data_IF_837206950323
#
_entry.id   IF_837206950323
#
_cell.length_a   1.000
_cell.length_b   1.000
_cell.length_c   1.000
_cell.angle_alpha   90.00
_cell.angle_beta   90.00
_cell.angle_gamma   90.00
#
_symmetry.space_group_name_H-M   'P 1'
#
loop_
_entity.id
_entity.type
_entity.pdbx_description
1 polymer ?
#
# COMPACT_ATOMS: atom_id res chain seq x y z
N UNK A 1 16.11 -23.72 -1.87
CA UNK A 1 15.24 -22.82 -1.03
C UNK A 1 16.79 -22.15 -0.46
N UNK A 2 17.69 -21.72 -0.83
CA UNK A 2 18.80 -20.70 -0.75
C UNK A 2 19.12 -19.85 -1.79
N UNK A 3 18.60 -20.14 -3.08
CA UNK A 3 18.93 -18.90 -3.92
C UNK A 3 17.79 -18.40 -4.58
N UNK A 4 16.88 -17.95 -3.88
CA UNK A 4 15.60 -17.02 -4.26
C UNK A 4 16.27 -15.31 -3.13
N UNK A 5 16.71 -15.80 -2.50
CA UNK A 5 17.07 -14.40 -1.18
C UNK A 5 18.30 -13.07 -1.82
N UNK A 6 18.76 -13.64 -2.64
CA UNK A 6 19.93 -12.83 -3.31
C UNK A 6 19.72 -11.76 -4.75
N UNK A 7 18.69 -12.20 -5.03
CA UNK A 7 18.51 -11.03 -5.91
C UNK A 7 17.40 -9.96 -5.64
N UNK A 8 16.72 -10.18 -4.54
CA UNK A 8 15.80 -8.85 -4.08
C UNK A 8 16.52 -8.04 -3.10
N UNK A 9 18.25 -7.85 -3.23
CA UNK A 9 18.75 -7.22 -2.35
C UNK A 9 19.56 -6.23 -2.58
N UNK A 10 19.56 -5.56 -4.34
CA UNK A 10 20.67 -4.97 -4.64
C UNK A 10 20.40 -3.90 -5.67
N UNK A 11 19.12 -3.47 -5.23
CA UNK A 11 19.18 -1.98 -5.76
C UNK A 11 18.16 -1.07 -4.84
N UNK A 12 18.56 -1.44 -3.53
CA UNK A 12 18.36 -0.12 -2.38
C UNK A 12 19.05 0.08 -1.48
N UNK A 13 20.75 0.40 -1.57
CA UNK A 13 21.46 1.01 -1.06
C UNK A 13 22.40 1.48 -1.60
N UNK A 14 21.98 2.47 -2.03
CA UNK A 14 22.87 3.90 -2.08
C UNK A 14 21.09 5.36 -2.30
N UNK A 15 21.98 6.05 -0.49
CA UNK A 15 21.33 7.29 -0.38
C UNK A 15 21.18 7.04 1.12
N UNK A 16 22.09 6.50 2.17
CA UNK A 16 22.17 7.03 3.48
C UNK A 16 23.52 7.62 4.03
N UNK A 17 23.71 8.65 3.95
CA UNK A 17 25.07 9.72 4.30
C UNK A 17 25.25 10.69 4.07
N UNK A 18 24.39 11.86 4.34
CA UNK A 18 25.40 13.43 4.70
C UNK A 18 24.27 14.51 5.07
N UNK A 19 23.50 14.22 5.97
CA UNK A 19 22.56 15.80 6.16
C UNK A 19 22.32 15.25 7.92
N UNK A 20 23.43 15.60 8.44
CA UNK A 20 23.54 15.36 10.09
C UNK A 20 24.60 17.42 9.71
N UNK A 21 23.52 18.50 9.86
CA UNK A 21 24.11 19.50 10.39
C UNK A 21 22.68 20.74 9.75
N UNK A 22 21.95 20.83 11.21
CA UNK A 22 21.29 22.27 11.34
C UNK A 22 20.13 22.64 10.04
N UNK A 23 18.91 22.26 10.41
CA UNK A 23 18.04 23.48 10.52
C UNK A 23 17.34 23.50 11.73
N UNK A 24 17.49 24.93 12.02
CA UNK A 24 16.00 25.45 13.69
C UNK A 24 14.88 24.52 12.78
N UNK A 25 13.97 24.24 13.64
CA UNK A 25 12.92 24.54 13.98
C UNK A 25 11.96 26.01 13.62
N UNK A 26 11.83 25.93 12.35
CA UNK A 26 10.78 27.07 12.35
C UNK A 26 9.67 26.83 12.45
N UNK A 27 8.80 27.91 13.71
CA UNK A 27 7.24 27.23 14.09
C UNK A 27 6.49 27.82 12.74
N UNK A 28 5.54 26.94 12.03
CA UNK A 28 4.96 26.93 11.27
C UNK A 28 3.90 27.11 12.27
N UNK A 29 2.85 28.19 12.37
CA UNK A 29 1.59 28.84 12.52
C UNK A 29 0.92 28.06 11.71
N UNK A 30 0.04 26.86 12.09
CA UNK A 30 -1.23 26.53 12.08
C UNK A 30 -1.67 26.89 12.79
N UNK A 31 -3.03 27.24 12.10
CA UNK A 31 -3.81 27.53 13.59
C UNK A 31 -4.50 26.91 13.80
N UNK A 32 -4.74 27.12 15.40
CA UNK A 32 -5.52 26.20 16.24
C UNK A 32 -6.88 26.28 15.65
N UNK A 33 -7.31 25.17 15.29
CA UNK A 33 -8.95 24.64 15.88
C UNK A 33 -9.17 23.12 15.66
N UNK A 34 -9.30 23.42 17.23
CA UNK A 34 -10.31 22.16 17.95
C UNK A 34 -11.76 21.90 17.17
N UNK A 35 -11.41 20.66 17.13
CA UNK A 35 -13.18 19.60 16.54
C UNK A 35 -14.01 20.16 15.39
N UNK A 36 -13.72 20.34 14.20
CA UNK A 36 -14.48 19.53 13.18
C UNK A 36 -13.98 19.56 11.60
N UNK A 37 -12.44 19.43 11.29
CA UNK A 37 -12.31 19.29 10.29
C UNK A 37 -13.09 17.65 9.48
N UNK A 38 -13.61 18.16 8.27
CA UNK A 38 -13.64 17.00 7.10
C UNK A 38 -12.66 16.22 7.04
N UNK A 39 -12.97 15.08 6.26
CA UNK A 39 -11.73 14.56 5.94
C UNK A 39 -11.70 15.02 4.90
N UNK A 40 -9.95 15.14 5.05
CA UNK A 40 -9.03 15.74 3.92
C UNK A 40 -9.29 14.66 2.27
N UNK A 41 -10.01 15.10 1.50
CA UNK A 41 -10.52 14.27 0.27
C UNK A 41 -9.23 14.26 -1.03
N UNK A 42 -8.63 13.42 -1.08
CA UNK A 42 -7.43 13.01 -1.81
C UNK A 42 -7.89 11.94 -2.95
N UNK A 43 -7.67 12.42 -4.33
CA UNK A 43 -7.79 11.73 -5.42
C UNK A 43 -6.32 11.13 -6.38
N UNK A 44 -6.73 10.32 -7.21
CA UNK A 44 -5.50 9.99 -7.87
C UNK A 44 -5.62 11.04 -9.32
N UNK A 45 -4.62 10.71 -9.78
CA UNK A 45 -4.77 11.69 -11.24
C UNK A 45 -4.29 13.28 -11.21
N UNK A 46 -5.06 13.75 -12.27
CA UNK A 46 -4.84 15.54 -11.92
C UNK A 46 -5.51 15.95 -11.26
N UNK A 47 -6.97 15.66 -10.54
CA UNK A 47 -7.31 16.27 -9.56
C UNK A 47 -6.58 15.89 -8.09
N UNK A 48 -5.94 15.21 -7.82
CA UNK A 48 -4.88 15.03 -6.98
C UNK A 48 -4.21 15.99 -6.70
N UNK A 49 -3.98 16.81 -7.80
CA UNK A 49 -2.76 18.33 -7.72
C UNK A 49 -3.44 19.33 -7.07
N UNK A 50 -5.18 19.71 -7.68
CA UNK A 50 -6.39 20.14 -7.24
C UNK A 50 -6.32 20.04 -5.32
N UNK A 51 -6.83 18.81 -5.20
CA UNK A 51 -6.80 18.57 -3.74
C UNK A 51 -5.50 18.81 -2.51
N UNK A 52 -4.22 18.78 -2.89
CA UNK A 52 -2.94 19.12 -2.52
C UNK A 52 -2.65 20.21 -2.37
N UNK A 53 -3.22 20.95 -3.27
CA UNK A 53 -2.81 22.69 -3.83
C UNK A 53 -3.93 23.27 -2.47
N UNK A 54 -5.14 23.06 -2.59
CA UNK A 54 -5.93 23.34 -1.58
C UNK A 54 -5.20 23.03 -0.24
N UNK A 55 -4.39 21.94 0.42
CA UNK A 55 -4.41 21.81 1.66
C UNK A 55 -3.08 22.45 1.82
N UNK A 56 -2.52 22.20 0.96
CA UNK A 56 -1.07 22.52 1.27
C UNK A 56 -0.37 24.21 0.51
N UNK A 57 -1.49 24.43 0.27
CA UNK A 57 -1.18 25.76 -0.33
C UNK A 57 -0.20 26.04 -2.25
N UNK A 58 -0.22 24.57 -2.26
CA UNK A 58 0.12 24.12 -3.21
C UNK A 58 1.68 24.22 -3.71
N UNK A 59 2.29 23.83 -2.46
CA UNK A 59 3.89 23.28 -2.16
C UNK A 59 3.98 22.00 -2.67
N UNK A 60 4.88 22.07 -3.75
CA UNK A 60 5.50 20.87 -4.50
C UNK A 60 7.04 20.72 -4.47
N UNK A 61 7.71 19.69 -4.00
CA UNK A 61 8.72 19.32 -4.62
C UNK A 61 9.60 18.83 -5.60
N UNK A 62 10.39 19.13 -6.32
CA UNK A 62 9.98 18.67 -7.88
C UNK A 62 11.90 18.00 -8.34
N UNK A 63 11.97 17.00 -8.53
CA UNK A 63 13.15 16.35 -8.94
C UNK A 63 13.08 15.87 -10.15
N UNK A 64 14.18 15.75 -10.92
CA UNK A 64 13.99 15.44 -12.71
C UNK A 64 13.59 14.32 -13.06
N UNK A 65 12.89 13.20 -12.38
CA UNK A 65 11.82 12.00 -11.75
C UNK A 65 10.78 11.66 -11.55
N UNK A 66 10.39 12.65 -10.54
CA UNK A 66 9.28 12.77 -9.61
C UNK A 66 8.63 14.37 -9.57
N UNK A 67 7.44 14.89 -9.23
CA UNK A 67 7.35 15.15 -8.13
C UNK A 67 6.22 15.15 -7.09
N UNK A 68 6.93 15.70 -5.65
CA UNK A 68 6.12 15.54 -4.75
C UNK A 68 5.19 16.30 -3.66
N UNK A 69 4.30 16.13 -3.16
CA UNK A 69 3.40 16.81 -2.42
C UNK A 69 3.08 16.14 -1.21
N UNK A 70 2.85 16.79 -0.45
CA UNK A 70 2.95 16.70 1.06
C UNK A 70 1.94 17.04 2.01
N UNK A 71 1.41 16.17 2.83
CA UNK A 71 0.45 16.64 4.03
C UNK A 71 0.98 16.30 5.12
N UNK A 72 1.76 16.85 5.97
CA UNK A 72 1.77 16.69 7.56
C UNK A 72 0.82 16.97 8.33
N UNK A 73 1.02 16.07 9.61
CA UNK A 73 -0.01 15.99 10.80
C UNK A 73 0.99 16.14 12.29
N UNK A 74 0.81 16.73 13.51
CA UNK A 74 1.09 16.36 14.38
C UNK A 74 0.33 16.50 15.56
N UNK A 75 0.71 15.81 16.81
CA UNK A 75 -0.26 15.55 17.96
C UNK A 75 -0.57 17.31 18.23
N UNK A 76 -1.45 17.35 19.06
CA UNK A 76 -2.34 16.60 19.10
C UNK A 76 -3.53 16.07 18.14
N UNK A 77 -3.50 16.92 16.75
CA UNK A 77 -4.20 17.15 15.70
C UNK A 77 -4.16 16.25 14.49
N UNK A 78 -3.91 14.65 14.33
CA UNK A 78 -3.68 13.90 13.76
C UNK A 78 -4.77 13.96 12.40
N UNK A 79 -4.30 13.85 11.35
CA UNK A 79 -4.98 14.04 10.05
C UNK A 79 -6.08 12.83 9.61
N UNK A 80 -7.49 13.14 9.61
CA UNK A 80 -8.72 12.09 8.36
C UNK A 80 -8.50 12.46 7.25
N UNK A 81 -7.86 11.16 6.78
CA UNK A 81 -7.91 11.51 5.16
C UNK A 81 -8.94 10.34 4.21
N UNK A 82 -9.65 10.83 3.60
CA UNK A 82 -10.66 10.05 2.65
C UNK A 82 -9.75 9.63 1.48
N UNK A 83 -9.71 8.88 1.00
CA UNK A 83 -8.64 8.39 -0.14
C UNK A 83 -10.27 8.43 -1.50
N UNK A 84 -10.80 9.05 -2.31
CA UNK A 84 -11.92 8.60 -3.27
C UNK A 84 -11.40 8.20 -4.42
N UNK A 85 -12.11 7.18 -4.70
CA UNK A 85 -11.73 6.22 -5.69
C UNK A 85 -12.97 5.49 -6.60
N UNK A 86 -13.56 6.99 -7.24
CA UNK A 86 -14.56 6.58 -8.65
C UNK A 86 -15.83 6.05 -7.62
N UNK A 87 -16.27 4.83 -7.63
CA UNK A 87 -17.16 4.57 -7.24
C UNK A 87 -17.43 4.47 -5.38
N UNK A 88 -16.31 3.97 -4.51
CA UNK A 88 -15.76 4.04 -3.30
C UNK A 88 -14.69 4.90 -2.56
N UNK A 89 -14.53 4.81 -1.42
CA UNK A 89 -13.83 5.47 -0.64
C UNK A 89 -13.65 5.03 0.40
N UNK A 90 -12.13 5.20 1.12
CA UNK A 90 -11.82 4.58 2.41
C UNK A 90 -11.03 5.96 2.71
N UNK A 91 -11.41 5.62 3.92
CA UNK A 91 -11.50 6.77 5.66
C UNK A 91 -10.12 6.27 6.22
N UNK A 92 -8.91 6.89 6.11
CA UNK A 92 -7.95 6.42 7.00
C UNK A 92 -7.89 7.39 8.07
N UNK A 93 -7.51 7.09 9.50
CA UNK A 93 -7.81 8.28 10.54
C UNK A 93 -6.29 8.29 11.46
N UNK A 94 -6.36 8.97 12.13
CA UNK A 94 -5.00 9.21 13.08
C UNK A 94 -3.55 9.44 11.81
N UNK A 95 -3.82 9.47 11.05
CA UNK A 95 -2.71 9.85 9.53
C UNK A 95 -1.52 11.25 10.59
N UNK A 96 -0.68 10.67 10.09
CA UNK A 96 1.08 11.59 10.57
C UNK A 96 1.17 12.10 9.23
N UNK A 97 1.56 11.32 8.15
CA UNK A 97 2.27 12.20 6.77
C UNK A 97 1.33 11.78 5.51
N UNK A 98 0.94 12.08 4.71
CA UNK A 98 0.61 11.94 3.03
C UNK A 98 1.31 12.08 2.22
N UNK A 99 1.80 11.41 1.44
CA UNK A 99 2.95 11.41 0.59
C UNK A 99 2.40 11.36 -1.00
N UNK A 100 2.02 12.39 -1.83
CA UNK A 100 1.48 12.01 -3.16
C UNK A 100 2.84 12.15 -3.98
N UNK A 101 2.82 11.07 -5.41
CA UNK A 101 4.08 11.47 -6.30
C UNK A 101 3.11 11.08 -7.30
N UNK A 102 3.95 11.75 -8.25
CA UNK A 102 3.87 12.51 -10.32
C UNK A 102 5.12 11.78 -10.49
N UNK A 103 5.39 10.95 -11.19
CA UNK A 103 6.46 10.32 -12.24
C UNK A 103 5.95 11.27 -13.38
N UNK A 104 4.70 11.17 -14.06
CA UNK A 104 4.00 11.45 -15.00
C UNK A 104 3.80 12.62 -15.27
N UNK A 105 4.03 13.85 -15.23
CA UNK A 105 3.23 15.31 -14.94
C UNK A 105 1.64 15.39 -15.20
N UNK A 106 1.78 14.62 -16.56
CA UNK A 106 0.27 15.00 -17.24
C UNK A 106 -0.89 13.51 -16.24
N UNK A 107 -0.38 12.75 -16.05
CA UNK A 107 -0.69 11.93 -15.14
C UNK A 107 -1.31 12.09 -14.07
N UNK A 108 -0.76 12.97 -13.10
CA UNK A 108 -1.43 13.29 -12.24
C UNK A 108 -0.81 12.63 -10.61
N UNK A 109 -1.09 12.84 -9.74
CA UNK A 109 -0.89 11.75 -8.67
C UNK A 109 -0.87 9.83 -9.08
N UNK A 110 0.13 9.51 -9.30
CA UNK A 110 -0.10 8.17 -9.65
C UNK A 110 0.52 7.26 -7.80
N UNK A 111 0.91 7.98 -7.15
CA UNK A 111 1.54 7.02 -6.06
C UNK A 111 1.33 7.71 -4.77
N UNK A 112 0.14 7.05 -3.90
CA UNK A 112 0.25 7.90 -2.56
C UNK A 112 0.52 6.82 -1.24
N UNK A 113 1.16 7.69 -0.82
CA UNK A 113 2.06 6.86 0.58
C UNK A 113 1.52 7.85 1.75
N UNK A 114 0.83 6.70 2.65
CA UNK A 114 0.13 6.75 4.07
C UNK A 114 0.69 6.72 5.31
N UNK A 115 1.34 7.44 6.22
CA UNK A 115 1.70 6.75 7.50
C UNK A 115 0.53 7.25 8.80
N UNK A 116 -0.01 6.15 9.42
CA UNK A 116 -1.03 6.18 10.12
C UNK A 116 -0.73 5.64 11.32
N UNK A 117 -1.37 6.04 12.85
CA UNK A 117 -1.40 5.12 13.83
C UNK A 117 -2.77 4.18 13.55
N UNK A 118 -2.61 3.16 14.12
CA UNK A 118 -3.47 2.32 14.10
C UNK A 118 -4.72 2.83 15.07
N UNK A 119 -4.34 3.48 16.21
CA UNK A 119 -5.20 4.33 17.49
C UNK A 119 -4.78 5.53 17.13
N UNK A 120 -5.36 6.44 17.83
CA UNK A 120 -5.23 7.64 18.24
C UNK A 120 -3.99 7.98 18.99
N UNK A 121 -3.89 7.08 20.81
CA UNK A 121 -3.31 7.19 21.28
C UNK A 121 -2.05 6.43 20.68
N UNK A 122 -0.70 6.84 21.10
CA UNK A 122 0.36 6.19 20.56
C UNK A 122 0.31 4.79 21.51
N UNK A 123 0.27 4.88 22.26
CA UNK A 123 0.89 3.40 23.29
C UNK A 123 -0.86 3.16 23.62
N UNK A 124 -1.28 2.18 23.60
CA UNK A 124 -2.95 1.60 23.88
C UNK A 124 -2.99 0.59 24.38
N UNK A 125 -4.04 -0.62 25.34
CA UNK A 125 -3.73 -2.43 25.77
C UNK A 125 -4.23 -2.49 24.53
N UNK A 126 -3.40 -3.92 24.57
CA UNK A 126 -3.40 -4.89 23.36
C UNK A 126 -5.20 -5.29 22.92
N UNK A 127 -6.20 -4.93 24.06
CA UNK A 127 -7.86 -5.28 23.24
C UNK A 127 -7.78 -4.15 22.98
N UNK A 128 -7.74 -2.36 22.99
CA UNK A 128 -7.51 -1.74 22.13
C UNK A 128 -7.37 -1.84 20.88
N UNK A 129 -5.55 -1.92 20.94
CA UNK A 129 -5.12 -1.90 19.55
C UNK A 129 -6.10 -3.17 18.34
N UNK A 130 -6.42 -4.08 19.39
CA UNK A 130 -7.14 -5.17 18.57
C UNK A 130 -8.60 -4.82 18.37
N UNK A 131 -9.69 -4.13 18.69
CA UNK A 131 -10.59 -3.32 18.24
C UNK A 131 -10.45 -2.09 17.25
N UNK A 132 -9.46 -1.63 16.76
CA UNK A 132 -8.74 -1.13 16.30
C UNK A 132 -8.71 -1.47 15.39
N UNK A 133 -7.85 -2.95 14.94
CA UNK A 133 -7.81 -3.63 13.81
C UNK A 133 -8.97 -4.16 13.23
N UNK A 134 -9.71 -4.35 14.12
CA UNK A 134 -11.46 -5.26 13.56
C UNK A 134 -11.74 -4.31 12.92
N UNK A 135 -11.86 -2.95 13.21
CA UNK A 135 -12.47 -1.97 12.89
C UNK A 135 -12.21 -1.36 11.58
N UNK A 136 -10.60 -1.29 11.26
CA UNK A 136 -10.13 -1.17 9.86
C UNK A 136 -9.97 -2.06 8.94
N UNK A 137 -10.45 -3.68 9.14
CA UNK A 137 -10.90 -4.55 8.44
C UNK A 137 -12.24 -4.50 7.79
N UNK A 138 -12.85 -3.81 8.61
CA UNK A 138 -14.44 -4.06 8.37
C UNK A 138 -14.68 -3.01 7.70
N UNK A 139 -13.88 -1.70 8.13
CA UNK A 139 -13.43 -0.73 6.98
C UNK A 139 -13.03 -1.21 5.23
N UNK A 140 -12.33 -1.83 4.77
CA UNK A 140 -11.56 -2.55 4.21
C UNK A 140 -12.46 -2.86 3.36
N UNK A 141 -13.34 -4.26 3.96
CA UNK A 141 -14.16 -5.31 3.55
C UNK A 141 -15.75 -4.36 3.30
N UNK A 142 -15.86 -3.42 3.87
CA UNK A 142 -17.13 -2.46 3.30
C UNK A 142 -17.05 -1.40 2.10
N UNK A 143 -15.70 -1.23 1.87
CA UNK A 143 -15.08 -0.32 0.93
C UNK A 143 -15.28 -1.44 -0.29
N UNK A 144 -15.29 -2.48 -0.56
CA UNK A 144 -14.81 -4.28 -0.87
C UNK A 144 -13.78 -4.04 -1.80
N UNK A 145 -12.80 -3.73 -0.95
CA UNK A 145 -11.25 -3.92 -1.18
C UNK A 145 -11.17 -5.34 -1.44
N UNK A 146 -10.55 -6.06 -2.21
CA UNK A 146 -10.42 -7.85 -2.61
C UNK A 146 -9.12 -8.04 -2.46
N UNK A 147 -8.97 -9.45 -1.95
CA UNK A 147 -6.86 -9.86 -2.11
C UNK A 147 -6.69 -9.75 -3.57
N UNK A 148 -5.68 -9.07 -3.76
CA UNK A 148 -4.87 -9.33 -5.22
C UNK A 148 -3.55 -10.22 -4.79
N UNK A 149 -3.46 -10.78 -5.83
CA UNK A 149 -2.27 -11.62 -6.30
C UNK A 149 -1.66 -11.19 -7.24
N UNK A 150 -0.67 -11.10 -6.89
CA UNK A 150 0.10 -10.77 -8.40
C UNK A 150 -0.22 -11.78 -9.62
N UNK A 151 0.43 -11.45 -10.93
CA UNK A 151 -0.61 -11.69 -12.39
C UNK A 151 0.54 -13.31 -12.00
N UNK A 152 1.52 -12.88 -12.00
CA UNK A 152 3.04 -14.67 -12.39
C UNK A 152 2.88 -15.29 -10.47
N UNK A 153 1.65 -14.90 -9.25
CA UNK A 153 2.05 -15.28 -8.30
C UNK A 153 1.02 -16.59 -8.53
N UNK A 154 0.96 -17.42 -7.38
CA UNK A 154 -0.37 -18.24 -7.03
C UNK A 154 -0.89 -17.94 -6.73
N UNK A 155 -2.44 -18.22 -6.90
CA UNK A 155 -3.64 -18.20 -5.49
C UNK A 155 -4.14 -19.08 -4.80
N UNK A 156 -3.26 -18.67 -3.84
CA UNK A 156 -3.46 -19.46 -2.50
C UNK A 156 -5.06 -19.46 -1.98
N UNK A 157 -5.22 -20.96 -1.90
CA UNK A 157 -6.73 -20.65 -1.27
C UNK A 157 -6.59 -20.37 -0.32
N UNK A 158 -7.76 -19.74 0.44
CA UNK A 158 -8.22 -18.93 1.57
C UNK A 158 -8.44 -19.64 2.88
N UNK A 159 -8.33 -21.28 2.90
CA UNK A 159 -8.62 -22.33 3.82
C UNK A 159 -7.04 -22.46 4.31
N UNK A 160 -5.60 -22.06 3.46
CA UNK A 160 -4.77 -21.73 3.56
C UNK A 160 -4.17 -20.42 4.04
N UNK A 161 -4.84 -19.40 4.96
CA UNK A 161 -4.51 -18.08 4.89
C UNK A 161 -3.39 -17.63 6.12
N UNK A 162 -4.06 -18.48 7.24
CA UNK A 162 -3.11 -18.44 7.95
C UNK A 162 -2.13 -19.17 7.74
N UNK A 163 -1.65 -20.03 7.58
CA UNK A 163 -0.40 -20.78 7.03
C UNK A 163 0.62 -20.27 6.21
N UNK A 164 -0.09 -19.45 5.10
CA UNK A 164 0.47 -18.31 4.26
C UNK A 164 0.95 -17.35 5.08
N UNK A 165 0.08 -16.78 5.60
CA UNK A 165 0.82 -15.44 6.39
C UNK A 165 2.00 -15.87 7.35
N UNK A 166 1.55 -16.81 8.04
CA UNK A 166 2.69 -16.95 9.34
C UNK A 166 4.34 -17.56 8.03
N UNK A 167 4.28 -17.52 7.02
CA UNK A 167 5.46 -17.96 6.00
C UNK A 167 6.13 -16.55 5.07
N UNK A 168 4.92 -15.87 4.92
CA UNK A 168 4.96 -14.29 4.12
C UNK A 168 5.02 -13.22 4.62
N UNK A 169 4.06 -13.79 5.83
CA UNK A 169 3.60 -12.13 6.53
C UNK A 169 2.66 -11.93 5.73
N UNK A 170 2.10 -12.25 4.57
CA UNK A 170 0.89 -11.20 3.85
C UNK A 170 -0.52 -12.16 4.29
N UNK A 171 -1.86 -11.56 4.31
CA UNK A 171 -2.88 -12.03 3.88
C UNK A 171 -3.69 -12.10 2.31
N UNK A 172 -4.28 -13.46 2.38
CA UNK A 172 -4.63 -13.77 1.34
C UNK A 172 -6.01 -13.78 1.45
N UNK A 173 -6.61 -13.70 2.59
CA UNK A 173 -8.33 -13.69 2.51
C UNK A 173 -8.46 -12.46 4.10
N UNK A 174 -8.33 -11.05 3.22
CA UNK A 174 -8.91 -10.27 4.01
C UNK A 174 -10.14 -9.78 4.81
N UNK A 175 -11.13 -10.61 4.46
CA UNK A 175 -12.66 -11.17 4.71
C UNK A 175 -12.60 -11.77 5.92
N UNK A 176 -11.47 -12.22 6.26
CA UNK A 176 -11.13 -13.52 7.62
C UNK A 176 -10.74 -12.13 8.25
N UNK A 177 -11.38 -11.59 9.39
CA UNK A 177 -11.05 -10.95 10.42
C UNK A 177 -10.54 -12.26 11.72
N UNK A 178 -9.35 -11.86 11.91
CA UNK A 178 -9.03 -12.75 13.12
C UNK A 178 -9.60 -12.58 14.30
N UNK A 179 -9.69 -13.35 15.21
CA UNK A 179 -10.20 -13.23 16.66
C UNK A 179 -8.72 -12.56 17.85
N UNK A 180 -9.26 -12.49 18.79
CA UNK A 180 -8.34 -11.37 19.61
C UNK A 180 -6.79 -12.36 19.68
N UNK A 181 -7.15 -13.99 20.13
CA UNK A 181 -6.31 -14.88 20.33
C UNK A 181 -5.39 -14.79 19.40
N UNK A 182 -6.02 -15.31 18.11
CA UNK A 182 -5.43 -15.05 16.66
C UNK A 182 -4.05 -14.00 16.51
N UNK A 183 -5.02 -12.91 16.36
CA UNK A 183 -4.38 -11.58 16.19
C UNK A 183 -3.07 -10.92 16.89
N UNK A 184 -3.23 -11.61 18.70
CA UNK A 184 -2.11 -11.90 19.00
C UNK A 184 -1.00 -12.86 18.81
N UNK A 185 -1.82 -13.89 18.57
CA UNK A 185 0.12 -14.93 17.94
C UNK A 185 0.49 -14.66 16.87
N UNK A 186 -0.34 -14.63 15.93
CA UNK A 186 0.19 -14.03 14.77
C UNK A 186 1.33 -12.72 14.92
N UNK A 187 0.79 -11.78 15.16
CA UNK A 187 1.77 -10.35 15.23
C UNK A 187 3.02 -10.36 16.19
N UNK A 188 2.40 -11.44 17.05
CA UNK A 188 4.01 -11.31 17.91
C UNK A 188 4.79 -13.05 17.35
N UNK A 189 4.45 -13.47 16.12
CA UNK A 189 5.06 -14.63 15.99
C UNK A 189 5.39 -14.33 14.19
N UNK A 190 4.37 -13.52 13.19
CA UNK A 190 4.98 -13.27 11.79
C UNK A 190 6.76 -12.78 11.99
N UNK A 191 7.39 -12.23 10.97
CA UNK A 191 8.44 -11.63 10.72
C UNK A 191 8.39 -10.16 10.66
N UNK A 192 8.95 -9.53 11.61
CA UNK A 192 9.32 -8.13 12.13
C UNK A 192 7.55 -7.59 12.72
N UNK A 193 7.45 -8.63 13.06
CA UNK A 193 5.68 -8.08 13.70
C UNK A 193 4.83 -7.46 12.81
N UNK A 194 4.37 -7.65 11.76
CA UNK A 194 3.68 -6.98 10.79
C UNK A 194 2.94 -7.80 9.87
N UNK A 195 2.11 -7.43 9.52
CA UNK A 195 1.01 -8.01 8.72
C UNK A 195 0.74 -7.48 7.71
N UNK A 196 1.15 -7.79 6.49
CA UNK A 196 0.83 -7.21 5.17
C UNK A 196 -0.75 -7.78 3.97
N UNK A 197 -1.48 -6.86 3.55
CA UNK A 197 -2.29 -6.93 2.68
C UNK A 197 -2.03 -6.23 1.14
N UNK A 198 -2.31 -7.18 0.35
CA UNK A 198 -2.17 -6.03 -0.95
C UNK A 198 -3.80 -6.38 -1.90
N UNK A 199 -4.26 -5.33 -2.03
CA UNK A 199 -5.77 -5.24 -1.66
C UNK A 199 -6.36 -4.68 -3.45
N UNK A 200 -6.92 -4.69 -4.00
CA UNK A 200 -7.42 -4.17 -5.44
C UNK A 200 -8.93 -3.27 -4.79
N UNK A 201 -8.65 -1.95 -5.71
CA UNK A 201 -10.05 -1.68 -5.53
C UNK A 201 -10.22 -0.40 -6.83
N UNK A 202 -11.38 -0.64 -7.85
CA UNK A 202 -11.43 0.64 -8.92
C UNK A 202 -10.36 0.93 -9.84
N UNK A 203 -9.37 -0.04 -9.97
CA UNK A 203 -8.42 0.89 -10.53
C UNK A 203 -7.08 1.25 -10.09
N UNK A 204 -6.78 1.14 -8.56
CA UNK A 204 -6.38 1.11 -7.29
C UNK A 204 -5.56 0.22 -6.86
N UNK A 205 -4.18 -0.23 -6.33
CA UNK A 205 -4.06 -1.18 -5.59
C UNK A 205 -4.02 -0.58 -4.38
N UNK A 206 -3.84 -1.26 -3.31
CA UNK A 206 -3.40 -0.57 -1.89
C UNK A 206 -2.53 -2.10 -1.30
N UNK A 207 -1.38 -1.55 -0.88
CA UNK A 207 -0.56 -2.42 0.02
C UNK A 207 -0.36 -1.70 1.51
N UNK A 208 -0.95 -2.73 2.48
CA UNK A 208 -1.63 -2.15 3.69
C UNK A 208 -0.72 -3.20 5.04
N UNK A 209 0.62 -2.40 5.59
CA UNK A 209 0.85 -2.83 6.60
C UNK A 209 0.31 -2.46 7.81
N UNK A 210 0.50 -3.41 8.93
CA UNK A 210 0.31 -2.89 10.48
C UNK A 210 1.27 -3.85 10.79
N UNK A 211 2.33 -3.12 11.68
CA UNK A 211 3.14 -3.50 12.05
C UNK A 211 3.06 -2.75 14.37
N UNK A 212 3.65 -3.79 14.95
CA UNK A 212 3.57 -3.35 16.03
C UNK A 212 4.94 -2.84 16.20
N UNK A 213 5.43 -1.56 16.30
CA UNK A 213 6.91 -1.21 16.64
C UNK A 213 7.59 -1.42 18.19
N UNK A 214 6.33 -0.85 19.07
CA UNK A 214 6.62 -1.03 20.57
C UNK A 214 5.85 -2.03 21.43
N UNK A 215 6.60 -1.96 22.18
CA UNK A 215 5.55 -2.28 23.75
C UNK A 215 6.16 -1.57 24.86
N UNK A 216 5.65 -1.39 25.97
CA UNK A 216 5.78 -0.70 27.19
C UNK A 216 6.16 -1.92 28.32
N UNK A 217 7.05 -1.55 29.33
CA UNK A 217 7.22 -2.50 30.33
C UNK A 217 5.43 -2.33 31.19
N UNK A 218 4.43 -1.77 31.15
CA UNK A 218 3.33 -1.90 31.60
C UNK A 218 2.20 -2.60 31.01
N UNK A 219 2.91 -2.81 29.60
CA UNK A 219 2.15 -3.86 28.88
C UNK A 219 1.01 -3.36 27.93
N UNK A 220 1.60 -1.90 27.51
CA UNK A 220 1.13 -1.21 26.52
C UNK A 220 1.49 -1.54 25.06
N UNK A 221 1.06 -1.21 23.77
CA UNK A 221 1.47 -1.75 22.89
C UNK A 221 1.51 -0.72 21.68
N UNK A 222 2.38 -0.20 20.73
CA UNK A 222 2.37 0.94 19.77
C UNK A 222 1.80 0.19 18.11
N UNK A 223 1.21 0.52 18.05
CA UNK A 223 0.82 0.38 16.16
C UNK A 223 0.69 1.19 15.25
N UNK A 224 1.63 0.67 14.33
CA UNK A 224 1.94 2.11 12.90
C UNK A 224 1.18 0.93 11.54
N UNK A 225 0.43 1.76 10.94
CA UNK A 225 0.07 1.49 9.96
C UNK A 225 0.02 2.38 8.26
N UNK A 226 0.63 1.81 7.59
CA UNK A 226 1.40 1.99 6.31
C UNK A 226 0.46 1.79 5.02
N UNK A 227 0.02 2.43 4.05
CA UNK A 227 -0.95 2.89 3.43
C UNK A 227 0.12 3.10 2.49
N UNK A 228 0.09 2.09 1.07
CA UNK A 228 0.92 2.38 -0.24
C UNK A 228 -0.43 2.03 -1.38
N UNK A 229 -0.83 3.25 -2.00
CA UNK A 229 -1.75 3.07 -3.24
C UNK A 229 -0.98 2.90 -4.03
N UNK A 230 -0.94 2.50 -5.31
CA UNK A 230 -0.84 2.59 -6.72
C UNK A 230 -1.90 2.74 -8.04
N UNK A 231 -1.71 3.60 -8.58
CA UNK A 231 -2.92 3.58 -9.68
C UNK A 231 -2.25 2.19 -10.97
N UNK A 232 -3.11 1.56 -11.05
CA UNK A 232 -2.86 0.13 -11.81
C UNK A 232 -2.51 0.82 -13.23
N UNK A 233 -2.45 1.97 -13.77
CA UNK A 233 -2.06 2.36 -14.97
C UNK A 233 -0.53 2.64 -14.72
N UNK A 234 -0.04 2.99 -13.29
CA UNK A 234 1.32 3.11 -12.99
C UNK A 234 1.91 1.58 -12.82
N UNK A 235 1.75 0.57 -11.83
CA UNK A 235 1.68 -0.58 -11.71
C UNK A 235 2.24 -1.57 -12.84
N UNK A 236 0.66 -1.57 -13.72
CA UNK A 236 1.35 -2.35 -14.74
C UNK A 236 2.16 -2.00 -16.13
N UNK A 237 2.15 -0.39 -16.09
CA UNK A 237 3.38 -0.01 -16.90
C UNK A 237 4.43 0.01 -17.13
N UNK A 238 4.84 0.16 -15.25
CA UNK A 238 6.03 0.24 -14.87
C UNK A 238 6.54 -1.89 -14.79
N UNK A 239 5.61 -2.51 -14.85
CA UNK A 239 6.15 -3.91 -14.91
C UNK A 239 6.38 -4.40 -16.14
N UNK A 240 6.01 -3.85 -16.89
CA UNK A 240 6.04 -4.21 -18.73
C UNK A 240 7.57 -3.03 -19.61
N UNK A 241 8.07 -1.92 -18.37
CA UNK A 241 9.47 -1.25 -18.69
C UNK A 241 10.35 -1.94 -18.77
N UNK A 242 11.71 -1.62 -19.27
CA UNK A 242 12.82 -2.15 -19.02
C UNK A 242 13.71 -0.93 -19.74
N UNK A 243 14.41 -0.37 -19.18
CA UNK A 243 15.35 0.63 -19.24
C UNK A 243 16.64 -0.24 -19.86
N UNK A 244 17.22 -1.63 -19.30
CA UNK A 244 18.14 -1.87 -20.23
C UNK A 244 18.14 -2.07 -21.63
N UNK A 245 16.61 -2.02 -21.91
CA UNK A 245 16.34 -2.60 -23.43
C UNK A 245 15.86 -1.49 -24.21
N UNK A 246 16.48 -0.21 -23.63
CA UNK A 246 14.64 1.07 -23.75
C UNK A 246 13.61 0.97 -23.90
N UNK A 247 12.72 0.14 -22.86
CA UNK A 247 11.59 -0.07 -23.80
C UNK A 247 10.56 0.61 -22.21
N UNK A 248 10.04 1.72 -22.76
CA UNK A 248 9.63 2.98 -21.82
C UNK A 248 7.79 2.62 -22.48
N UNK A 249 6.93 2.41 -21.90
CA UNK A 249 5.54 1.91 -22.05
C UNK A 249 4.81 3.14 -22.04
N UNK A 250 5.44 4.39 -21.60
CA UNK A 250 4.90 5.57 -21.73
C UNK A 250 4.62 6.43 -22.89
N UNK A 251 6.07 5.70 -23.36
CA UNK A 251 6.78 6.00 -25.23
C UNK A 251 5.68 5.20 -26.79
N UNK A 252 5.43 4.49 -25.80
CA UNK A 252 4.65 3.62 -26.44
C UNK A 252 3.29 4.15 -27.45
N UNK A 253 2.85 3.64 -28.68
CA UNK A 253 1.75 3.79 -29.31
C UNK A 253 0.45 3.18 -28.88
N UNK A 254 -0.83 3.42 -28.51
CA UNK A 254 -1.86 2.12 -28.06
C UNK A 254 -1.91 0.95 -28.96
N UNK A 255 -1.46 0.52 -29.78
CA UNK A 255 -0.89 -0.46 -30.54
C UNK A 255 -0.28 -1.14 -29.61
N UNK A 256 1.27 -0.94 -29.67
CA UNK A 256 2.35 -1.48 -28.91
C UNK A 256 2.25 -1.31 -27.71
N UNK A 257 1.64 -0.81 -26.84
CA UNK A 257 1.11 -0.64 -25.58
C UNK A 257 0.43 -2.01 -25.58
N UNK A 258 -0.71 -2.23 -26.23
CA UNK A 258 -1.99 -3.18 -25.94
C UNK A 258 -1.30 -4.56 -26.15
N UNK A 259 0.06 -4.47 -27.44
CA UNK A 259 0.89 -6.02 -27.88
C UNK A 259 1.58 -6.57 -26.66
N UNK A 260 2.47 -5.31 -25.77
CA UNK A 260 3.02 -5.54 -24.72
C UNK A 260 2.55 -6.06 -23.77
N UNK A 261 1.16 -5.30 -23.38
CA UNK A 261 0.01 -5.81 -22.51
C UNK A 261 -0.05 -7.13 -22.48
N UNK A 262 -0.72 -8.07 -24.07
CA UNK A 262 -1.04 -8.93 -24.46
C UNK A 262 0.04 -10.11 -23.67
N UNK A 263 1.27 -9.72 -24.14
CA UNK A 263 2.51 -10.21 -23.93
C UNK A 263 2.65 -10.69 -22.88
N UNK A 264 2.94 -9.58 -22.17
CA UNK A 264 2.93 -9.65 -20.58
C UNK A 264 1.51 -10.92 -19.73
N UNK A 265 0.54 -10.65 -20.15
CA UNK A 265 -0.27 -11.68 -19.68
C UNK A 265 -0.17 -12.73 -20.22
N UNK A 266 0.58 -13.26 -21.10
CA UNK A 266 0.90 -14.44 -21.18
C UNK A 266 1.88 -14.92 -20.85
N UNK A 267 3.24 -14.02 -20.41
CA UNK A 267 4.19 -14.62 -19.36
C UNK A 267 4.11 -14.56 -18.21
N UNK A 268 3.25 -13.69 -17.45
CA UNK A 268 2.65 -13.80 -16.55
C UNK A 268 1.51 -15.01 -16.20
N UNK A 269 0.88 -15.62 -16.69
CA UNK A 269 0.09 -17.11 -17.02
C UNK A 269 1.14 -18.38 -16.86
N UNK A 270 2.17 -18.28 -17.62
CA UNK A 270 2.85 -19.32 -17.74
C UNK A 270 3.90 -19.16 -16.62
N UNK A 271 4.15 -17.72 -15.90
CA UNK A 271 5.05 -17.76 -14.46
C UNK A 271 4.05 -18.21 -13.60
N UNK A 272 2.83 -18.65 -13.40
CA UNK A 272 1.54 -18.75 -12.26
C UNK A 272 1.70 -20.30 -12.62
N UNK A 273 1.66 -20.49 -13.40
CA UNK A 273 1.13 -22.34 -13.93
C UNK A 273 2.52 -23.05 -13.04
N UNK A 274 3.39 -22.30 -13.68
CA UNK A 274 4.77 -23.09 -12.45
C UNK A 274 4.75 -22.58 -10.77
N UNK A 275 4.63 -21.60 -10.42
CA UNK A 275 4.38 -21.34 -8.79
C UNK A 275 3.39 -22.08 -7.93
N UNK A 276 2.04 -22.24 -8.90
CA UNK A 276 0.73 -23.15 -8.34
C UNK A 276 1.03 -24.32 -8.00
N UNK A 277 2.04 -25.06 -9.27
CA UNK A 277 2.46 -26.39 -9.25
C UNK A 277 3.69 -26.67 -8.17
N UNK A 278 4.19 -25.81 -7.54
CA UNK A 278 5.07 -25.43 -6.95
C UNK A 278 4.18 -25.64 -5.32
N UNK A 279 4.06 -24.97 -5.27
CA UNK A 279 3.07 -24.48 -3.71
C UNK A 279 2.03 -25.90 -3.58
N UNK A 280 1.48 -25.95 -4.79
CA UNK A 280 0.80 -27.78 -4.82
C UNK A 280 1.73 -28.61 -4.19
N UNK A 281 2.85 -28.76 -4.52
CA UNK A 281 4.28 -29.79 -4.31
C UNK A 281 4.22 -29.55 -2.60
N UNK A 282 4.14 -28.41 -2.12
CA UNK A 282 4.58 -28.24 -0.94
C UNK A 282 3.17 -27.93 -0.05
N UNK A 283 1.72 -28.43 -0.49
CA UNK A 283 0.35 -29.00 0.05
C UNK A 283 -0.43 -27.76 0.73
N UNK A 284 0.14 -26.38 -0.04
CA UNK A 284 -1.21 -25.63 -0.40
C UNK A 284 -2.30 -25.62 -1.40
N UNK A 285 -3.36 -25.33 -1.09
CA UNK A 285 -4.58 -25.64 -2.00
C UNK A 285 -4.38 -23.88 -3.14
N UNK A 286 -4.79 -24.52 -4.19
CA UNK A 286 -5.00 -23.30 -5.32
C UNK A 286 -6.74 -22.97 -5.24
N UNK A 287 -7.38 -21.47 -5.17
CA UNK A 287 -8.10 -20.54 -5.22
C UNK A 287 -8.54 -20.87 -6.97
N UNK A 288 -9.27 -21.97 -6.80
CA UNK A 288 -9.54 -21.70 -9.02
C UNK A 288 -10.39 -21.16 -9.22
N UNK A 289 -11.45 -20.38 -8.38
CA UNK A 289 -12.28 -19.52 -8.67
C UNK A 289 -12.51 -18.10 -8.46
N UNK A 290 -10.92 -17.67 -8.10
CA UNK A 290 -10.35 -16.24 -7.58
C UNK A 290 -10.26 -15.80 -9.50
N UNK A 291 -10.69 -14.87 -9.66
CA UNK A 291 -10.58 -13.97 -11.11
C UNK A 291 -9.66 -12.93 -10.85
N UNK A 292 -8.69 -12.71 -11.76
CA UNK A 292 -7.98 -10.81 -11.71
C UNK A 292 -8.47 -9.97 -12.13
N UNK A 293 -8.92 -9.08 -11.72
CA UNK A 293 -9.11 -8.04 -12.46
C UNK A 293 -9.33 -7.74 -13.34
N UNK A 294 -10.36 -7.39 -14.27
CA UNK A 294 -9.71 -6.59 -15.56
C UNK A 294 -9.43 -5.07 -14.99
N UNK A 295 -8.17 -5.36 -16.11
CA UNK A 295 -7.29 -3.97 -15.92
C UNK A 295 -7.12 -2.70 -16.80
N UNK A 296 -7.14 -3.43 -17.78
CA UNK A 296 -6.66 -2.95 -19.25
C UNK A 296 -7.58 -1.52 -19.57
N UNK A 297 -8.51 -1.29 -19.68
CA UNK A 297 -9.17 0.19 -19.11
C UNK A 297 -8.52 1.13 -18.48
N UNK A 298 -7.52 0.89 -17.64
CA UNK A 298 -7.17 1.80 -16.49
C UNK A 298 -5.39 2.05 -17.00
N UNK A 299 -4.94 0.62 -17.88
CA UNK A 299 -3.33 1.01 -18.35
C UNK A 299 -3.43 1.61 -19.41
N UNK A 300 -4.34 1.98 -20.62
CA UNK A 300 -4.22 2.49 -21.71
C UNK A 300 -4.20 4.27 -21.76
#
# INVERSE_FOLDING_TARGET
MEKFKIYFNLIFVFIFGLFLLSCQPHPKNTENNTMNQQPYSLHFGPQGFKDFAHYNQGKVDNHPVASFRELDFSLPNLGQIKIENSTSSLTINHVFSVLGASFHGEEGIEVMTINAGLNKEEFVRPEQAYQAYVDLMKKINQAEWKNYFYRFSARIAKEDNIRYLMESGDVIDPTYIFNYEEWKKIINTVGGNSIGYRLYGNGILLDLSIKQTKKTEDGKEQYMVHYTFNTIRYDERNSMDDSENNIDTYKMTSKELEQAFTNELRRNKKSREIDEKEVMAQGYHIDEDYVDPVVWPYVK
#
